data_IF_025316204150
#
_entry.id   IF_025316204150
#
_cell.length_a   1.000
_cell.length_b   1.000
_cell.length_c   1.000
_cell.angle_alpha   90.00
_cell.angle_beta   90.00
_cell.angle_gamma   90.00
#
_symmetry.space_group_name_H-M   'P 1'
#
loop_
_entity.id
_entity.type
_entity.pdbx_description
1 polymer ?
#
# COMPACT_ATOMS: atom_id res chain seq x y z
N UNK A 1 1.84 14.44 -14.41
CA UNK A 1 2.36 14.00 -13.41
C UNK A 1 2.96 12.50 -12.77
N UNK A 2 1.72 11.90 -12.83
CA UNK A 2 1.47 10.42 -11.94
C UNK A 2 2.51 9.28 -12.77
N UNK A 3 2.27 9.66 -13.94
CA UNK A 3 3.36 9.25 -14.85
C UNK A 3 4.88 9.27 -14.07
N UNK A 4 5.45 10.50 -14.62
CA UNK A 4 6.37 10.96 -14.16
C UNK A 4 6.94 10.27 -12.57
N UNK A 5 6.02 10.52 -11.58
CA UNK A 5 6.21 10.28 -10.32
C UNK A 5 6.45 8.98 -10.18
N UNK A 6 5.86 8.32 -10.83
CA UNK A 6 5.84 6.12 -10.65
C UNK A 6 7.21 6.23 -11.71
N UNK A 7 7.44 6.82 -12.64
CA UNK A 7 9.18 6.68 -13.32
C UNK A 7 10.14 7.23 -12.46
N UNK A 8 9.98 7.87 -11.49
CA UNK A 8 11.32 8.55 -10.70
C UNK A 8 11.19 7.47 -9.34
N UNK A 9 10.08 7.25 -9.08
CA UNK A 9 10.11 6.18 -7.78
C UNK A 9 10.65 4.65 -8.05
N UNK A 10 10.20 4.11 -8.94
CA UNK A 10 10.52 3.03 -9.53
C UNK A 10 11.90 2.50 -9.26
N UNK A 11 12.91 3.15 -9.97
CA UNK A 11 14.53 3.30 -9.21
C UNK A 11 14.63 3.24 -8.08
N UNK A 12 14.44 4.35 -7.47
CA UNK A 12 14.31 4.76 -5.65
C UNK A 12 14.44 3.21 -5.00
N UNK A 13 12.49 2.63 -5.30
CA UNK A 13 11.88 1.92 -4.84
C UNK A 13 12.92 0.51 -4.87
N UNK A 14 13.55 0.15 -5.93
CA UNK A 14 14.41 -0.60 -6.76
C UNK A 14 15.77 -0.69 -5.77
N UNK A 15 16.60 0.04 -5.50
CA UNK A 15 17.40 0.38 -5.17
C UNK A 15 17.36 0.06 -3.47
N UNK A 16 16.55 0.68 -2.65
CA UNK A 16 16.09 0.71 -1.63
C UNK A 16 15.44 -0.87 -1.27
N UNK A 17 14.88 -1.00 -2.09
CA UNK A 17 14.85 -3.02 -1.48
C UNK A 17 16.07 -3.94 -1.87
N UNK A 18 16.55 -3.58 -3.04
CA UNK A 18 17.69 -4.42 -3.13
C UNK A 18 19.04 -4.10 -2.04
N UNK A 19 19.10 -2.80 -1.77
CA UNK A 19 19.97 -2.51 -0.45
C UNK A 19 19.26 -2.84 0.79
N UNK A 20 18.43 -3.21 1.41
CA UNK A 20 17.13 -3.56 2.37
C UNK A 20 16.49 -4.99 2.11
N UNK A 21 17.14 -6.22 2.14
CA UNK A 21 15.89 -6.91 1.50
C UNK A 21 15.06 -7.87 2.84
N UNK A 22 15.85 -8.00 4.18
CA UNK A 22 15.07 -7.72 5.03
C UNK A 22 14.31 -7.25 5.33
N UNK A 23 14.31 -5.66 5.14
CA UNK A 23 13.38 -4.64 5.67
C UNK A 23 12.45 -3.94 4.21
N UNK A 24 12.09 -4.72 3.07
CA UNK A 24 10.99 -4.83 2.14
C UNK A 24 9.79 -4.55 2.68
N UNK A 25 9.44 -5.12 3.57
CA UNK A 25 8.02 -5.02 4.79
C UNK A 25 7.60 -4.14 5.27
N UNK A 26 8.76 -2.98 5.67
CA UNK A 26 8.74 -1.46 6.13
C UNK A 26 8.83 -0.89 5.50
N UNK A 27 9.05 -0.62 4.14
CA UNK A 27 8.99 0.03 2.80
C UNK A 27 7.45 0.23 2.53
N UNK A 28 6.99 -1.43 2.32
CA UNK A 28 5.71 -1.69 2.15
C UNK A 28 4.77 -0.66 3.19
N UNK A 29 4.85 -0.85 4.39
CA UNK A 29 4.29 -0.16 5.30
C UNK A 29 4.66 1.83 5.49
N UNK A 30 6.08 1.87 4.89
CA UNK A 30 5.62 2.79 4.61
C UNK A 30 4.72 3.72 3.60
N UNK A 31 4.37 3.17 2.16
CA UNK A 31 4.27 3.41 1.12
C UNK A 31 2.70 3.53 1.51
N UNK A 32 2.07 2.25 2.63
CA UNK A 32 0.57 2.44 2.47
C UNK A 32 0.42 3.07 3.87
N UNK A 33 1.08 3.58 4.75
CA UNK A 33 1.28 4.66 5.85
C UNK A 33 0.59 6.36 5.01
N UNK A 34 1.91 6.28 4.23
CA UNK A 34 2.20 7.91 3.39
C UNK A 34 0.90 8.14 2.43
N UNK A 35 0.28 6.79 2.07
CA UNK A 35 -1.08 6.62 1.18
C UNK A 35 -1.99 7.10 1.76
N UNK A 36 -2.46 6.49 2.97
CA UNK A 36 -3.34 6.79 3.91
C UNK A 36 -3.30 8.06 4.72
N UNK A 37 -2.35 8.77 4.90
CA UNK A 37 -2.21 10.06 5.59
C UNK A 37 -2.47 10.72 4.19
N UNK A 38 -2.46 10.88 3.19
CA UNK A 38 -2.66 11.47 2.16
C UNK A 38 -3.95 11.40 1.67
N UNK A 39 -4.47 10.05 1.52
CA UNK A 39 -6.09 10.02 1.74
C UNK A 39 -6.87 11.00 3.06
N UNK A 40 -6.25 10.59 3.76
CA UNK A 40 -6.90 11.06 5.04
C UNK A 40 -7.06 12.76 5.07
N UNK A 41 -6.06 13.17 4.78
CA UNK A 41 -6.07 14.75 4.51
C UNK A 41 -6.63 15.03 3.31
N UNK A 42 -7.18 14.61 2.35
CA UNK A 42 -8.14 14.99 1.29
C UNK A 42 -9.19 14.63 2.16
N UNK A 43 -9.53 13.40 2.50
CA UNK A 43 -11.17 13.24 2.35
C UNK A 43 -11.48 14.19 4.06
N UNK A 44 -10.53 14.79 4.79
CA UNK A 44 -11.27 15.15 6.49
C UNK A 44 -11.11 16.60 5.57
N UNK A 45 -10.39 17.16 4.78
CA UNK A 45 -10.58 18.38 4.49
C UNK A 45 -11.60 19.45 4.18
N UNK A 46 -11.87 20.54 5.13
CA UNK A 46 -13.43 21.50 5.05
C UNK A 46 -13.78 21.20 3.78
N UNK A 47 -14.62 21.60 2.77
CA UNK A 47 -15.04 21.59 1.62
C UNK A 47 -14.04 21.20 0.66
N UNK A 48 -13.89 22.00 -0.78
CA UNK A 48 -12.98 21.21 -1.83
C UNK A 48 -11.46 21.42 -1.11
N UNK A 49 -10.60 20.33 -1.58
CA UNK A 49 -9.32 20.27 -1.09
C UNK A 49 -8.63 21.19 -1.90
N UNK A 50 -7.63 21.98 -1.50
CA UNK A 50 -6.74 23.15 -2.38
C UNK A 50 -5.74 21.98 -3.17
N UNK A 51 -5.69 22.46 -4.31
CA UNK A 51 -4.89 21.82 -5.58
C UNK A 51 -4.01 21.44 -5.11
N UNK A 52 -2.74 21.81 -4.60
CA UNK A 52 -1.39 21.67 -4.02
C UNK A 52 -1.66 20.22 -3.04
N UNK A 53 -2.70 19.84 -2.13
CA UNK A 53 -3.30 18.33 -1.71
C UNK A 53 -3.39 17.27 -2.71
N UNK A 54 -4.05 17.99 -3.30
CA UNK A 54 -4.95 17.13 -4.32
C UNK A 54 -3.24 16.47 -5.19
N UNK A 55 -2.24 17.07 -5.99
CA UNK A 55 -1.28 17.06 -6.68
C UNK A 55 -0.58 16.57 -5.41
N UNK A 56 -0.28 16.57 -4.44
CA UNK A 56 0.76 15.77 -3.26
C UNK A 56 -0.32 14.27 -3.10
N UNK A 57 -1.77 14.07 -3.51
CA UNK A 57 -2.13 12.91 -3.36
C UNK A 57 -1.61 11.71 -4.11
N UNK A 58 -1.95 12.75 -5.68
CA UNK A 58 -1.52 11.90 -6.92
C UNK A 58 -0.26 11.42 -6.93
N UNK A 59 0.58 12.17 -6.41
CA UNK A 59 2.04 11.78 -6.25
C UNK A 59 2.49 10.27 -4.95
N UNK A 60 1.83 10.83 -4.24
CA UNK A 60 1.85 9.24 -3.37
C UNK A 60 1.25 8.24 -3.92
N UNK A 61 -0.16 8.41 -4.57
CA UNK A 61 -0.49 7.35 -5.39
C UNK A 61 0.26 6.97 -6.12
N UNK A 62 1.00 7.64 -7.10
CA UNK A 62 2.02 7.11 -8.08
C UNK A 62 3.09 6.50 -7.62
N UNK A 63 3.49 6.25 -6.49
CA UNK A 63 4.94 5.59 -6.03
C UNK A 63 4.00 4.07 -5.25
N UNK A 64 2.63 4.18 -5.60
CA UNK A 64 2.15 2.59 -4.76
C UNK A 64 2.25 2.04 -6.29
N UNK A 65 2.36 2.52 -7.58
CA UNK A 65 2.39 1.03 -8.38
C UNK A 65 3.95 0.75 -8.64
N UNK A 66 5.18 1.39 -8.56
CA UNK A 66 6.02 0.71 -8.47
C UNK A 66 6.25 -0.27 -6.96
N UNK A 67 5.47 0.42 -6.37
CA UNK A 67 5.49 -0.32 -4.65
C UNK A 67 4.92 -1.77 -4.47
N UNK A 68 4.43 -1.82 -5.30
CA UNK A 68 3.54 -3.48 -6.00
C UNK A 68 4.64 -4.42 -6.30
N UNK A 69 5.22 -4.01 -6.69
CA UNK A 69 6.31 -4.82 -7.14
C UNK A 69 7.65 -5.49 -6.24
N UNK A 70 7.37 -4.93 -5.35
CA UNK A 70 7.85 -5.85 -3.74
C UNK A 70 7.49 -6.93 -3.32
N UNK A 71 5.67 -6.72 -3.85
CA UNK A 71 5.19 -8.16 -3.76
C UNK A 71 5.64 -9.57 -4.49
N UNK A 72 6.10 -8.98 -5.68
CA UNK A 72 6.57 -9.86 -6.69
C UNK A 72 8.03 -10.37 -6.09
N UNK A 73 8.99 -9.71 -5.38
CA UNK A 73 9.96 -9.84 -5.19
C UNK A 73 10.13 -10.97 -3.79
N UNK A 74 8.84 -10.79 -3.14
CA UNK A 74 8.48 -11.62 -2.22
C UNK A 74 8.01 -13.09 -2.89
N UNK A 75 7.83 -12.84 -3.72
CA UNK A 75 7.30 -14.54 -4.54
C UNK A 75 8.43 -14.83 -4.93
N UNK A 76 9.15 -14.15 -5.68
CA UNK A 76 10.95 -14.72 -6.08
C UNK A 76 11.32 -15.10 -4.65
N UNK A 77 11.80 -14.45 -3.54
CA UNK A 77 12.75 -15.03 -2.54
C UNK A 77 11.80 -15.99 -1.70
N UNK A 78 10.35 -16.33 -1.66
CA UNK A 78 10.38 -17.78 -0.64
C UNK A 78 9.81 -18.78 -1.48
N UNK A 79 9.99 -18.54 -2.86
CA UNK A 79 9.76 -20.23 -3.75
C UNK A 79 10.48 -20.37 -4.49
N UNK A 80 10.91 -22.02 -4.90
CA UNK A 80 11.37 -22.37 -5.34
C UNK A 80 11.50 -21.86 -6.55
N UNK A 81 12.47 -22.15 -7.82
CA UNK A 81 12.99 -21.46 -9.24
C UNK A 81 11.32 -22.43 -10.01
N UNK A 82 11.20 -23.47 -10.06
CA UNK A 82 10.03 -24.07 -10.19
C UNK A 82 8.52 -24.24 -10.32
N UNK A 83 8.34 -22.89 -9.30
CA UNK A 83 7.41 -22.38 -9.00
C UNK A 83 7.26 -20.62 -9.23
N UNK A 84 7.89 -20.26 -9.77
CA UNK A 84 8.05 -18.76 -9.37
C UNK A 84 6.90 -18.30 -10.53
N UNK A 85 6.35 -18.65 -11.50
CA UNK A 85 5.41 -18.38 -12.54
C UNK A 85 3.77 -18.62 -11.18
N UNK A 86 3.74 -19.37 -11.07
CA UNK A 86 2.28 -19.71 -9.85
C UNK A 86 2.37 -18.69 -8.88
N UNK A 87 3.09 -18.55 -8.29
CA UNK A 87 3.69 -17.77 -7.05
C UNK A 87 3.24 -16.15 -7.42
N UNK A 88 4.30 -15.75 -9.02
CA UNK A 88 3.76 -14.53 -9.46
C UNK A 88 1.99 -14.51 -10.39
N UNK A 89 1.69 -15.53 -10.58
CA UNK A 89 0.17 -14.99 -11.20
C UNK A 89 -0.36 -15.33 -9.78
N UNK A 90 -0.35 -15.62 -8.79
CA UNK A 90 -1.27 -15.86 -7.42
C UNK A 90 -0.97 -14.09 -6.89
N UNK A 91 0.21 -13.64 -7.07
CA UNK A 91 0.23 -11.88 -6.47
C UNK A 91 -0.67 -11.02 -7.57
N UNK A 92 -0.57 -11.19 -8.83
CA UNK A 92 -1.04 -10.54 -9.77
C UNK A 92 -2.66 -10.77 -9.54
N UNK A 93 -2.99 -12.37 -9.41
CA UNK A 93 -4.83 -11.89 -8.93
C UNK A 93 -5.24 -11.43 -8.32
N UNK A 94 -4.31 -11.51 -6.84
CA UNK A 94 -4.54 -11.23 -5.64
C UNK A 94 -4.95 -9.60 -5.14
N UNK A 95 -3.97 -9.12 -6.35
CA UNK A 95 -4.29 -7.49 -6.81
C UNK A 95 -5.14 -6.88 -7.59
N UNK A 96 -5.42 -7.66 -8.62
CA UNK A 96 -6.56 -7.56 -9.18
C UNK A 96 -7.89 -7.64 -8.44
N UNK A 97 -8.17 -8.55 -7.62
CA UNK A 97 -9.16 -9.37 -7.09
C UNK A 97 -9.46 -8.14 -6.19
N UNK A 98 -8.23 -7.43 -5.20
CA UNK A 98 -8.15 -6.42 -4.41
C UNK A 98 -8.93 -5.20 -4.42
N UNK A 99 -8.25 -4.94 -5.76
CA UNK A 99 -9.32 -3.34 -6.50
C UNK A 99 -10.76 -3.82 -7.27
N UNK A 100 -10.86 -4.89 -7.73
CA UNK A 100 -12.32 -5.28 -7.33
C UNK A 100 -13.28 -5.09 -6.54
N UNK A 101 -12.37 -5.60 -5.41
CA UNK A 101 -13.35 -5.63 -4.49
C UNK A 101 -13.88 -4.68 -3.65
N UNK A 102 -12.55 -3.84 -3.53
CA UNK A 102 -12.92 -2.37 -3.42
C UNK A 102 -13.40 -1.20 -4.49
N UNK A 103 -13.79 -1.49 -5.56
CA UNK A 103 -14.62 -0.69 -6.44
C UNK A 103 -15.79 -1.16 -6.28
N UNK A 104 -16.10 -2.14 -5.89
CA UNK A 104 -17.33 -2.93 -5.70
C UNK A 104 -17.78 -2.44 -4.31
N UNK A 105 -16.89 -2.40 -3.40
CA UNK A 105 -17.47 -1.84 -2.09
C UNK A 105 -18.14 -0.49 -2.57
N UNK A 106 -17.15 0.37 -2.84
CA UNK A 106 -17.69 2.20 -2.90
C UNK A 106 -18.79 1.94 -3.58
N UNK A 107 -19.02 1.55 -4.88
CA UNK A 107 -20.16 1.34 -5.57
C UNK A 107 -21.46 0.78 -4.62
N UNK A 108 -21.40 -0.58 -3.81
CA UNK A 108 -21.94 -0.99 -3.02
C UNK A 108 -22.51 0.35 -1.67
N UNK A 109 -21.54 0.78 -1.09
CA UNK A 109 -21.55 2.42 -0.41
C UNK A 109 -22.30 3.94 -0.58
N UNK A 110 -22.30 3.70 -1.95
CA UNK A 110 -22.70 4.74 -2.69
C UNK A 110 -24.19 4.09 -3.08
N UNK A 111 -24.70 3.38 -3.32
CA UNK A 111 -26.22 3.04 -3.31
C UNK A 111 -26.83 3.45 -2.09
N UNK A 112 -25.60 2.48 -0.75
CA UNK A 112 -26.79 2.67 0.66
C UNK A 112 -26.86 3.80 0.70
N UNK A 113 -25.95 4.67 0.38
CA UNK A 113 -26.31 5.98 1.00
C UNK A 113 -27.19 6.78 0.17
N UNK A 114 -27.35 6.22 -1.43
CA UNK A 114 -28.40 7.31 -2.38
C UNK A 114 -29.93 6.57 -1.91
N UNK A 115 -29.96 5.24 -0.98
CA UNK A 115 -31.33 4.89 -0.53
C UNK A 115 -31.75 5.29 0.29
N UNK A 116 -30.76 5.38 1.68
CA UNK A 116 -30.69 6.72 2.80
C UNK A 116 -31.79 7.65 2.54
N UNK A 117 -30.98 8.49 1.35
CA UNK A 117 -31.66 9.82 1.23
C UNK A 117 -32.96 9.92 -0.38
N UNK A 118 -33.59 8.62 0.02
CA UNK A 118 -35.04 8.76 -0.48
C UNK A 118 -34.78 7.76 -2.25
N UNK A 119 -33.82 7.35 -2.54
CA UNK A 119 -33.34 6.43 -4.03
C UNK A 119 -33.52 7.39 -4.95
N UNK A 120 -33.21 8.63 -4.71
CA UNK A 120 -33.75 9.89 -6.32
C UNK A 120 -33.13 9.11 -7.63
N UNK A 121 -31.92 8.40 -7.36
CA UNK A 121 -31.41 7.93 -8.38
C UNK A 121 -30.63 9.27 -9.62
N UNK A 122 -30.78 10.65 -9.08
CA UNK A 122 -30.02 11.99 -9.54
C UNK A 122 -28.75 11.47 -9.72
N UNK A 123 -27.73 11.39 -10.50
CA UNK A 123 -26.70 11.48 -10.48
C UNK A 123 -25.75 12.02 -9.91
N UNK A 124 -26.19 13.85 -9.67
CA UNK A 124 -25.69 14.37 -9.37
C UNK A 124 -25.87 14.85 -7.47
N UNK A 125 -27.01 13.65 -7.00
CA UNK A 125 -26.45 13.56 -5.77
C UNK A 125 -26.02 12.52 -5.26
N UNK A 126 -26.17 11.32 -6.13
CA UNK A 126 -25.54 10.06 -5.90
C UNK A 126 -23.56 10.39 -6.11
N UNK A 127 -23.50 10.93 -6.54
CA UNK A 127 -21.64 11.28 -7.09
C UNK A 127 -21.44 12.88 -6.54
N UNK A 128 -21.87 13.07 -5.20
CA UNK A 128 -21.55 14.32 -4.74
C UNK A 128 -20.56 14.08 -4.07
N UNK A 129 -19.85 14.92 -3.52
CA UNK A 129 -18.20 15.18 -2.50
C UNK A 129 -18.56 14.46 -1.31
N UNK A 130 -19.63 14.61 -0.52
CA UNK A 130 -19.71 14.03 0.44
C UNK A 130 -19.77 12.46 0.70
N UNK A 131 -20.78 11.85 -0.43
CA UNK A 131 -21.01 10.55 -0.80
C UNK A 131 -19.94 9.73 -0.76
N UNK A 132 -18.73 10.41 -2.12
CA UNK A 132 -17.67 9.98 -1.86
C UNK A 132 -16.46 10.01 -1.09
N UNK A 133 -16.67 10.68 0.16
CA UNK A 133 -15.71 10.63 1.20
C UNK A 133 -16.21 9.86 2.05
N UNK A 134 -17.84 9.38 2.15
CA UNK A 134 -17.80 8.12 2.93
C UNK A 134 -17.57 7.16 2.11
N UNK A 135 -17.91 6.82 0.78
CA UNK A 135 -17.86 5.75 0.66
C UNK A 135 -16.35 5.33 0.34
N UNK A 136 -15.07 6.20 -0.08
CA UNK A 136 -14.06 6.38 0.12
C UNK A 136 -13.52 5.47 1.75
N UNK A 137 -13.76 5.76 2.18
CA UNK A 137 -13.41 5.03 3.82
C UNK A 137 -13.48 3.57 3.75
N UNK A 138 -14.11 2.98 3.04
CA UNK A 138 -14.02 1.69 2.94
C UNK A 138 -12.72 1.11 2.44
N UNK A 139 -11.65 2.41 1.53
CA UNK A 139 -10.10 2.07 1.52
C UNK A 139 -9.74 1.96 2.69
N UNK A 140 -9.91 2.11 3.74
CA UNK A 140 -8.83 1.87 5.17
C UNK A 140 -9.48 0.22 5.68
N UNK A 141 -10.71 -0.15 5.26
CA UNK A 141 -11.01 -1.83 5.89
C UNK A 141 -10.20 -2.35 4.98
N UNK A 142 -9.77 -2.76 3.35
CA UNK A 142 -9.66 -3.46 2.43
C UNK A 142 -8.18 -2.88 3.27
N UNK A 143 -7.47 -2.21 2.68
CA UNK A 143 -6.04 -1.97 3.07
C UNK A 143 -5.63 -2.55 4.62
N UNK A 144 -6.44 -2.17 5.38
CA UNK A 144 -6.30 -2.64 6.90
C UNK A 144 -6.18 -4.24 7.42
N UNK A 145 -7.47 -5.07 6.27
CA UNK A 145 -6.98 -6.57 6.34
C UNK A 145 -5.66 -6.66 5.72
N UNK A 146 -5.24 -6.38 4.43
CA UNK A 146 -3.99 -6.21 3.36
C UNK A 146 -2.97 -6.36 4.60
N UNK A 147 -2.63 -5.25 5.56
CA UNK A 147 -1.75 -4.73 6.41
C UNK A 147 -1.91 -5.72 7.49
N UNK A 148 -2.94 -6.57 8.18
CA UNK A 148 -2.77 -7.54 9.21
C UNK A 148 -2.04 -8.53 8.65
N UNK A 149 -2.47 -9.20 7.21
CA UNK A 149 -1.88 -10.38 6.91
C UNK A 149 -0.28 -9.89 6.36
N UNK A 150 -0.17 -9.02 5.78
CA UNK A 150 1.38 -8.63 5.83
C UNK A 150 2.11 -8.60 7.34
N UNK A 151 1.68 -8.44 8.60
CA UNK A 151 2.09 -7.78 9.69
C UNK A 151 2.70 -9.66 10.32
N UNK A 152 1.17 -10.29 9.86
CA UNK A 152 1.28 -11.83 10.51
C UNK A 152 2.32 -12.79 9.57
N UNK A 153 1.94 -12.49 8.42
CA UNK A 153 3.49 -13.24 7.44
C UNK A 153 4.33 -13.25 8.18
N UNK A 154 4.75 -11.62 8.40
CA UNK A 154 6.00 -10.98 8.68
C UNK A 154 6.53 -11.65 9.93
N UNK A 155 5.53 -11.72 11.26
CA UNK A 155 6.31 -12.12 12.66
C UNK A 155 6.30 -13.52 11.74
N UNK A 156 5.56 -14.49 11.19
CA UNK A 156 6.21 -15.77 11.14
C UNK A 156 7.63 -16.00 10.16
N UNK A 157 7.94 -15.18 9.35
CA UNK A 157 8.82 -15.44 8.80
C UNK A 157 10.06 -14.71 9.64
N UNK A 158 10.05 -13.50 10.44
CA UNK A 158 10.85 -13.68 11.66
C UNK A 158 11.02 -14.56 12.68
N UNK A 159 10.24 -15.51 13.29
CA UNK A 159 10.16 -16.89 13.74
C UNK A 159 10.83 -17.35 13.52
N UNK A 160 10.35 -18.04 12.17
CA UNK A 160 11.67 -18.89 11.50
C UNK A 160 12.70 -18.89 10.96
N UNK A 161 13.32 -16.97 10.92
CA UNK A 161 14.53 -17.00 10.60
C UNK A 161 15.38 -17.05 12.11
N UNK A 162 14.66 -16.62 12.55
CA UNK A 162 15.13 -16.83 14.23
C UNK A 162 15.59 -18.00 14.73
N UNK A 163 15.06 -19.22 14.59
CA UNK A 163 14.66 -20.54 14.91
C UNK A 163 15.66 -21.07 14.02
N UNK A 164 15.75 -21.14 12.45
CA UNK A 164 16.87 -21.78 11.91
C UNK A 164 17.87 -21.20 12.08
N UNK A 165 18.48 -19.87 11.48
CA UNK A 165 19.12 -19.23 11.20
C UNK A 165 19.89 -18.66 12.09
N UNK A 166 19.79 -18.17 13.57
CA UNK A 166 19.63 -17.43 15.12
C UNK A 166 19.70 -15.97 14.37
N UNK A 167 19.00 -15.47 13.30
CA UNK A 167 19.70 -14.44 12.96
C UNK A 167 18.19 -13.24 13.92
N UNK A 168 18.66 -12.15 14.35
CA UNK A 168 18.11 -11.15 14.91
C UNK A 168 18.19 -10.13 14.09
N UNK A 169 16.44 -9.78 13.63
CA UNK A 169 16.43 -9.03 12.94
C UNK A 169 15.93 -7.71 13.37
N UNK A 170 17.25 -7.08 13.82
CA UNK A 170 17.26 -5.68 15.22
C UNK A 170 17.00 -4.63 14.07
N UNK A 171 15.75 -3.55 15.19
CA UNK A 171 15.16 -2.46 14.47
C UNK A 171 16.04 -1.37 13.93
N UNK A 172 15.42 -0.78 13.10
CA UNK A 172 16.01 -0.21 11.47
C UNK A 172 17.02 1.13 12.38
N UNK A 173 17.21 1.72 13.57
CA UNK A 173 18.11 2.90 14.31
C UNK A 173 19.32 1.65 14.27
N UNK A 174 18.95 0.85 15.15
CA UNK A 174 20.71 -0.23 15.41
C UNK A 174 21.11 0.15 13.87
N UNK A 175 20.62 -1.01 12.68
CA UNK A 175 21.54 -0.62 11.61
C UNK A 175 22.18 0.45 11.15
N UNK A 176 21.22 1.58 11.13
CA UNK A 176 21.73 3.34 10.47
C UNK A 176 22.70 3.41 11.58
N UNK A 177 23.08 3.35 12.81
CA UNK A 177 24.00 3.86 13.89
C UNK A 177 25.41 2.70 13.72
N UNK A 178 24.78 1.53 13.00
CA UNK A 178 26.05 0.21 12.42
C UNK A 178 26.78 0.95 11.21
N UNK A 179 25.86 1.26 10.41
CA UNK A 179 26.21 1.84 9.22
C UNK A 179 27.30 3.34 9.08
N UNK A 180 26.91 4.10 9.93
CA UNK A 180 27.17 5.41 10.59
C UNK A 180 28.55 5.39 11.11
N UNK A 181 28.89 4.11 11.59
CA UNK A 181 30.21 3.71 12.49
C UNK A 181 30.98 3.69 11.38
N UNK A 182 30.57 2.86 10.28
CA UNK A 182 31.53 1.88 9.69
C UNK A 182 32.11 3.11 8.67
N UNK A 183 31.90 3.79 8.85
CA UNK A 183 31.83 5.22 7.62
C UNK A 183 32.95 5.88 8.51
N UNK A 184 33.01 6.17 9.62
CA UNK A 184 33.80 6.90 10.53
C UNK A 184 35.23 5.93 10.92
N UNK A 185 35.22 5.15 10.54
CA UNK A 185 36.31 4.00 10.75
C UNK A 185 37.12 3.88 9.59
#
# INVERSE_FOLDING_TARGET
LTVISAAASGPVLGVLTARFPLRRSNIVLGIVVAMAAAWTAVLAWPGAPPLWLVILLLVVIAVGGPGSLIGFDFARSFNPLRALGSASGVVNVGGFLATFVMMFLVGVVLDAIDRAHGGSGIPAQLYSFDSFRIAFLVQYVVVGVGVFFLLRARRRTRARLHEEEGIEVGPLWVSLVRVWRRRRA
#
